data_IF_852278603757
#
_entry.id   IF_852278603757
#
_cell.length_a   1.000
_cell.length_b   1.000
_cell.length_c   1.000
_cell.angle_alpha   90.00
_cell.angle_beta   90.00
_cell.angle_gamma   90.00
#
_symmetry.space_group_name_H-M   'P 1'
#
loop_
_entity.id
_entity.type
_entity.pdbx_description
1 polymer ?
#
# COMPACT_ATOMS: atom_id res chain seq x y z
N UNK A 1 6.85 22.21 -7.49
CA UNK A 1 5.87 21.91 -8.73
C UNK A 1 6.10 21.69 -10.13
N UNK A 2 5.88 20.23 -10.60
CA UNK A 2 6.40 19.79 -11.26
C UNK A 2 5.79 20.84 -12.74
N UNK A 3 6.99 21.55 -13.59
CA UNK A 3 6.80 22.14 -14.83
C UNK A 3 5.71 20.70 -16.28
N UNK A 4 5.13 21.12 -16.41
CA UNK A 4 4.80 20.32 -17.33
C UNK A 4 5.66 20.37 -18.53
N UNK A 5 5.85 18.75 -18.50
CA UNK A 5 6.87 17.95 -19.62
C UNK A 5 6.39 18.38 -21.22
N UNK A 6 6.56 19.09 -22.07
CA UNK A 6 6.57 19.55 -23.14
C UNK A 6 5.86 18.06 -24.19
N UNK A 7 4.78 18.31 -24.56
CA UNK A 7 3.89 17.11 -25.64
C UNK A 7 2.97 16.52 -24.16
N UNK A 8 2.78 16.49 -23.17
CA UNK A 8 2.66 15.37 -22.24
C UNK A 8 1.05 15.37 -22.05
N UNK A 9 0.25 16.03 -23.32
CA UNK A 9 -1.18 16.32 -22.57
C UNK A 9 -1.70 16.02 -21.53
N UNK A 10 -2.87 15.47 -21.15
CA UNK A 10 -3.18 15.51 -19.66
C UNK A 10 -3.16 14.11 -18.87
N UNK A 11 -2.29 13.41 -19.19
CA UNK A 11 -1.65 12.06 -18.52
C UNK A 11 -1.28 12.45 -17.32
N UNK A 12 -0.64 13.60 -17.09
CA UNK A 12 0.31 14.20 -15.71
C UNK A 12 -0.90 15.25 -14.78
N UNK A 13 -1.99 14.88 -15.05
CA UNK A 13 -2.96 16.23 -14.77
C UNK A 13 -3.70 15.05 -13.54
N UNK A 14 -3.73 16.00 -12.47
CA UNK A 14 -4.24 15.25 -11.13
C UNK A 14 -5.49 15.50 -11.27
N UNK A 15 -6.33 15.17 -10.17
CA UNK A 15 -7.67 16.07 -9.89
C UNK A 15 -7.68 17.43 -9.11
N UNK A 16 -6.93 17.82 -8.95
CA UNK A 16 -6.42 18.96 -8.65
C UNK A 16 -6.25 19.92 -9.60
N UNK A 17 -5.98 19.59 -11.00
CA UNK A 17 -5.65 20.44 -12.15
C UNK A 17 -3.78 20.83 -12.44
N UNK A 18 -2.60 19.73 -11.52
CA UNK A 18 -1.38 19.97 -11.45
C UNK A 18 -0.99 18.80 -12.09
N UNK A 19 0.60 19.06 -12.33
CA UNK A 19 1.05 17.89 -12.86
C UNK A 19 2.02 17.05 -11.80
N UNK A 20 1.74 16.18 -11.68
CA UNK A 20 2.33 14.97 -9.94
C UNK A 20 3.09 14.22 -10.83
N UNK A 21 3.81 13.42 -9.99
CA UNK A 21 4.56 12.00 -10.54
C UNK A 21 4.22 11.70 -8.61
N UNK A 22 3.88 10.11 -8.72
CA UNK A 22 3.35 9.64 -7.84
C UNK A 22 4.96 9.21 -7.05
N UNK A 23 5.07 8.95 -6.32
CA UNK A 23 5.90 8.20 -5.08
C UNK A 23 5.52 6.96 -4.36
N UNK A 24 5.75 6.05 -4.83
CA UNK A 24 5.07 5.07 -3.88
C UNK A 24 6.26 4.52 -2.68
N UNK A 25 6.12 3.91 -2.08
CA UNK A 25 6.87 3.43 -1.26
C UNK A 25 6.80 2.49 0.14
N UNK A 26 7.34 1.32 0.25
CA UNK A 26 7.12 0.56 1.07
C UNK A 26 7.71 0.91 2.38
N UNK A 27 7.54 0.91 3.55
CA UNK A 27 8.52 0.84 4.87
C UNK A 27 8.34 -0.06 5.75
N UNK A 28 9.28 -0.27 6.59
CA UNK A 28 9.05 -1.43 7.93
C UNK A 28 8.53 -0.41 8.83
N UNK A 29 8.69 -1.33 10.37
CA UNK A 29 8.00 -0.80 11.73
C UNK A 29 9.19 0.82 12.10
N UNK A 30 10.13 0.70 11.76
CA UNK A 30 10.88 1.71 12.06
C UNK A 30 11.07 2.83 11.15
N UNK A 31 10.22 2.76 10.70
CA UNK A 31 9.85 3.82 9.20
C UNK A 31 11.21 4.15 8.19
N UNK A 32 12.41 3.03 7.72
CA UNK A 32 13.30 2.59 6.82
C UNK A 32 12.16 2.41 5.61
N UNK A 33 12.58 3.35 4.64
CA UNK A 33 12.32 2.80 3.18
C UNK A 33 13.03 1.30 2.45
N UNK A 34 12.36 0.41 2.52
CA UNK A 34 12.78 -0.95 1.97
C UNK A 34 12.41 -1.12 0.87
N UNK A 35 11.75 -0.55 -0.01
CA UNK A 35 11.30 -0.49 -1.58
C UNK A 35 10.45 0.46 -2.13
N UNK A 36 10.99 1.24 -3.37
CA UNK A 36 9.87 2.34 -3.69
C UNK A 36 9.92 2.02 -5.47
N UNK A 37 8.96 3.15 -5.81
CA UNK A 37 8.72 3.17 -7.74
C UNK A 37 8.12 4.97 -7.68
N UNK A 38 8.74 5.57 -8.61
CA UNK A 38 8.89 6.62 -8.75
C UNK A 38 8.06 7.07 -10.45
N UNK A 39 7.77 7.73 -10.72
CA UNK A 39 7.64 8.15 -12.21
C UNK A 39 6.06 7.91 -12.86
N UNK A 40 5.18 6.88 -11.92
CA UNK A 40 3.57 6.82 -12.12
C UNK A 40 3.08 8.25 -12.39
N UNK A 41 2.25 8.72 -13.18
CA UNK A 41 1.33 9.81 -13.75
C UNK A 41 0.54 9.98 -12.61
N UNK A 42 -0.11 11.08 -11.41
CA UNK A 42 -0.35 11.37 -10.41
C UNK A 42 -2.31 11.09 -10.67
N UNK A 43 -2.57 10.83 -11.77
CA UNK A 43 -3.69 10.53 -11.91
C UNK A 43 -4.15 9.21 -12.38
N UNK A 44 -3.39 8.56 -11.67
CA UNK A 44 -3.31 6.83 -11.34
C UNK A 44 -3.30 6.56 -9.69
N UNK A 45 -4.55 5.75 -8.97
CA UNK A 45 -4.67 5.76 -7.89
C UNK A 45 -3.39 4.91 -7.70
N UNK A 46 -2.75 4.96 -6.23
CA UNK A 46 -1.63 4.35 -5.87
C UNK A 46 -2.21 2.67 -5.45
N UNK A 47 -2.81 2.13 -5.90
CA UNK A 47 -3.36 0.81 -5.40
C UNK A 47 -3.20 0.15 -6.99
N UNK A 48 -3.83 1.05 -8.28
CA UNK A 48 -2.85 0.52 -9.57
C UNK A 48 -2.21 0.76 -9.76
N UNK A 49 -0.80 2.09 -9.04
CA UNK A 49 0.45 1.65 -9.49
C UNK A 49 0.94 0.36 -9.27
N UNK A 50 0.74 0.46 -7.31
CA UNK A 50 1.14 -0.57 -6.97
C UNK A 50 1.16 -2.47 -7.90
N UNK A 51 -0.04 -2.31 -8.25
CA UNK A 51 -0.53 -3.74 -8.99
C UNK A 51 0.17 -4.35 -10.51
N UNK A 52 0.74 -3.10 -10.69
CA UNK A 52 1.42 -3.23 -11.70
C UNK A 52 2.88 -2.90 -11.87
N UNK A 53 3.20 -2.13 -10.28
CA UNK A 53 4.99 -2.20 -9.81
C UNK A 53 5.78 -3.27 -10.02
N UNK A 54 6.78 -3.35 -10.38
CA UNK A 54 8.04 -4.24 -10.01
C UNK A 54 8.16 -4.81 -8.75
N UNK A 55 7.79 -3.67 -7.22
CA UNK A 55 7.83 -3.95 -6.66
C UNK A 55 6.37 -4.86 -5.89
N UNK A 56 5.79 -5.08 -6.35
CA UNK A 56 4.13 -6.07 -6.25
C UNK A 56 4.44 -7.35 -6.97
N UNK A 57 5.63 -7.42 -8.22
CA UNK A 57 6.24 -9.08 -8.59
C UNK A 57 7.13 -9.10 -7.65
N UNK A 58 8.04 -8.34 -7.36
CA UNK A 58 8.95 -8.90 -6.97
C UNK A 58 9.05 -9.83 -5.40
N UNK A 59 7.77 -8.98 -4.67
CA UNK A 59 7.24 -9.80 -2.70
C UNK A 59 6.13 -10.69 -3.67
N UNK A 60 5.64 -10.98 -4.94
CA UNK A 60 4.92 -11.98 -5.01
C UNK A 60 6.01 -13.19 -5.17
N UNK A 61 6.65 -12.70 -6.02
CA UNK A 61 7.77 -14.29 -6.65
C UNK A 61 8.87 -14.60 -5.73
N UNK A 62 8.91 -13.48 -4.35
CA UNK A 62 10.32 -14.06 -3.42
C UNK A 62 9.26 -13.76 -2.05
N UNK A 63 8.14 -14.58 -1.60
CA UNK A 63 7.74 -14.53 -0.38
C UNK A 63 8.43 -15.23 0.83
N UNK A 64 9.37 -16.06 0.68
CA UNK A 64 10.29 -16.26 1.13
C UNK A 64 11.22 -14.91 2.28
N UNK A 65 11.17 -13.96 1.56
CA UNK A 65 12.11 -12.63 2.37
C UNK A 65 11.19 -12.45 3.70
N UNK A 66 9.75 -12.82 3.15
CA UNK A 66 9.25 -12.38 4.97
C UNK A 66 9.78 -13.34 5.78
N UNK A 67 9.90 -12.41 6.82
CA UNK A 67 9.85 -13.64 8.21
C UNK A 67 9.00 -14.39 8.64
N UNK A 68 9.36 -15.82 9.45
CA UNK A 68 8.27 -16.85 9.66
C UNK A 68 7.20 -15.93 10.41
N UNK A 69 6.06 -16.52 10.44
CA UNK A 69 5.00 -16.74 11.03
C UNK A 69 5.37 -16.35 12.65
N UNK A 70 5.02 -15.70 13.05
CA UNK A 70 5.37 -15.17 14.81
C UNK A 70 4.37 -15.26 15.82
N UNK A 71 4.49 -15.91 16.68
CA UNK A 71 2.68 -16.11 17.72
C UNK A 71 2.96 -14.68 18.34
N UNK A 72 2.00 -14.35 18.58
CA UNK A 72 1.03 -13.14 19.15
C UNK A 72 0.33 -13.61 20.29
N UNK A 73 0.77 -13.90 21.25
CA UNK A 73 -0.02 -14.43 22.86
C UNK A 73 -1.36 -14.62 22.40
N UNK A 74 -2.61 -14.09 22.98
CA UNK A 74 -3.58 -14.36 22.87
C UNK A 74 -4.59 -14.00 21.39
N UNK A 75 -3.93 -13.43 20.52
CA UNK A 75 -3.72 -13.20 19.15
C UNK A 75 -3.48 -14.24 18.09
N UNK A 76 -2.38 -15.49 18.73
CA UNK A 76 -2.21 -16.40 17.72
C UNK A 76 -1.09 -16.22 17.03
N UNK A 77 -0.74 -16.94 15.69
CA UNK A 77 -0.22 -17.15 14.89
C UNK A 77 -0.11 -15.92 14.02
N UNK A 78 0.98 -14.97 13.42
CA UNK A 78 0.14 -13.83 12.71
C UNK A 78 1.54 -14.23 11.66
N UNK A 79 1.23 -13.78 10.57
CA UNK A 79 2.40 -13.83 9.55
C UNK A 79 2.49 -12.42 9.45
N UNK A 80 3.67 -12.38 8.94
CA UNK A 80 4.23 -10.70 8.26
C UNK A 80 3.46 -10.40 7.38
N UNK A 81 3.29 -8.89 7.40
CA UNK A 81 2.89 -8.29 6.15
C UNK A 81 2.65 -6.96 6.10
N UNK A 82 2.56 -6.82 4.97
CA UNK A 82 2.50 -4.94 4.63
C UNK A 82 0.88 -4.68 5.08
N UNK A 83 1.03 -3.40 6.03
CA UNK A 83 -0.28 -2.75 6.18
C UNK A 83 -0.42 -1.41 4.65
N UNK A 84 -1.97 -1.71 4.35
CA UNK A 84 -1.71 -0.52 3.15
C UNK A 84 -3.26 -0.03 3.58
N UNK A 85 -3.33 0.69 2.40
CA UNK A 85 -4.38 1.95 2.73
C UNK A 85 -6.29 0.66 2.06
N UNK A 86 -7.76 1.97 2.46
CA UNK A 86 -8.40 1.24 2.49
C UNK A 86 -8.97 0.68 0.50
N UNK A 87 -8.40 1.48 0.08
CA UNK A 87 -7.95 1.34 -1.68
C UNK A 87 -6.94 0.28 -2.34
N UNK A 88 -6.67 -0.63 -1.52
CA UNK A 88 -5.62 -1.48 -1.89
C UNK A 88 -6.76 -2.47 -1.86
N UNK A 89 -6.52 -4.00 -2.65
CA UNK A 89 -6.94 -5.04 -2.28
C UNK A 89 -6.43 -5.97 -1.46
N UNK A 90 -7.06 -6.57 -0.62
CA UNK A 90 -7.07 -7.69 0.39
C UNK A 90 -5.93 -8.89 -0.09
N UNK A 91 -4.79 -9.31 0.64
CA UNK A 91 -3.93 -10.44 0.54
C UNK A 91 -3.32 -10.98 1.08
N UNK A 92 -2.59 -11.97 1.24
CA UNK A 92 -2.21 -12.58 2.55
C UNK A 92 -0.64 -11.50 3.02
N UNK A 93 0.21 -11.16 2.28
CA UNK A 93 1.06 -10.13 2.17
C UNK A 93 -0.09 -8.53 2.28
N UNK A 94 -1.02 -8.06 2.24
CA UNK A 94 -1.20 -6.92 2.08
C UNK A 94 -2.57 -6.47 2.52
N UNK A 95 -2.67 -6.17 3.93
CA UNK A 95 -3.43 -6.41 4.53
C UNK A 95 -4.40 -5.22 4.72
N UNK A 96 -5.55 -4.81 4.81
CA UNK A 96 -6.08 -3.28 4.48
C UNK A 96 -7.04 -3.30 5.87
N UNK A 97 -7.55 -2.17 6.30
CA UNK A 97 -8.91 -2.03 6.94
C UNK A 97 -9.99 -3.01 6.61
N UNK A 98 -10.42 -3.02 7.09
CA UNK A 98 -11.85 -4.27 7.25
C UNK A 98 -12.83 -3.08 7.08
N UNK A 99 -13.38 -3.26 5.45
CA UNK A 99 -15.31 -2.01 5.10
C UNK A 99 -15.94 -2.20 6.73
N UNK A 100 -16.67 -1.52 6.34
CA UNK A 100 -18.06 -1.02 7.65
C UNK A 100 -18.99 -2.57 8.32
N UNK A 101 -18.77 -3.21 6.26
CA UNK A 101 -20.07 -3.99 6.26
C UNK A 101 -18.73 -4.98 6.94
N UNK A 102 -17.93 -5.36 7.20
CA UNK A 102 -16.87 -6.57 7.91
C UNK A 102 -16.45 -6.19 9.18
N UNK A 103 -17.00 -4.80 9.32
CA UNK A 103 -16.34 -4.59 11.19
C UNK A 103 -17.10 -4.75 12.21
N UNK A 104 -17.95 -5.80 12.23
CA UNK A 104 -18.64 -6.06 12.99
C UNK A 104 -18.36 -6.31 14.35
N UNK A 105 -17.46 -7.03 14.54
CA UNK A 105 -16.86 -7.68 15.82
C UNK A 105 -15.54 -6.13 16.28
N UNK A 106 -15.73 -6.73 17.44
CA UNK A 106 -14.72 -5.37 18.74
C UNK A 106 -12.97 -5.88 18.31
N UNK A 107 -13.00 -7.24 18.01
CA UNK A 107 -11.57 -6.93 17.66
C UNK A 107 -11.06 -6.64 15.91
N UNK A 108 -11.84 -6.11 15.46
CA UNK A 108 -11.98 -5.62 13.99
C UNK A 108 -11.68 -4.28 14.17
N UNK A 109 -12.68 -3.49 14.82
CA UNK A 109 -13.18 -2.22 15.05
C UNK A 109 -11.27 -1.40 15.44
N UNK A 110 -11.17 -2.63 16.55
CA UNK A 110 -9.59 -2.27 16.93
C UNK A 110 -8.84 -2.13 16.45
N UNK A 111 -8.46 -3.26 15.12
CA UNK A 111 -7.58 -3.16 14.11
C UNK A 111 -7.15 -1.85 13.46
N UNK A 112 -9.14 -1.40 12.91
CA UNK A 112 -8.87 -0.85 12.11
C UNK A 112 -8.90 0.92 12.65
N UNK A 113 -9.31 0.93 14.24
CA UNK A 113 -9.17 2.31 14.60
C UNK A 113 -7.28 2.38 15.06
N UNK A 114 -6.21 1.45 15.05
CA UNK A 114 -5.11 1.16 14.79
C UNK A 114 -4.72 1.61 13.58
N UNK A 115 -5.33 1.13 12.43
CA UNK A 115 -4.56 1.08 11.42
C UNK A 115 -4.54 2.42 10.88
N UNK A 116 -5.63 3.25 11.36
CA UNK A 116 -6.13 4.52 10.90
C UNK A 116 -5.49 5.98 11.49
N UNK A 117 -4.34 5.50 12.40
CA UNK A 117 -3.78 6.61 13.23
C UNK A 117 -4.66 7.32 14.06
#
# INVERSE_FOLDING_TARGET
>A
MLQKPAHAGSAYFDYKQFHSIVFLAISDCDYNIIAFDIGAPGRIGDAGIFRRSTIKQYFSDNDDVFPPTRELGSVGAVQYHFLVDGGFGQDLRYVRPYRQQENYSESKARFNKKHSG
#
